data_IF_171854449710
#
_entry.id   IF_171854449710
#
_cell.length_a   1.000
_cell.length_b   1.000
_cell.length_c   1.000
_cell.angle_alpha   90.00
_cell.angle_beta   90.00
_cell.angle_gamma   90.00
#
_symmetry.space_group_name_H-M   'P 1'
#
loop_
_entity.id
_entity.type
_entity.pdbx_description
1 polymer ?
#
# COMPACT_ATOMS: atom_id res chain seq x y z
N UNK A 1 12.84 -38.53 6.77
CA UNK A 1 13.96 -37.20 6.40
C UNK A 1 13.15 -36.74 4.88
N UNK A 2 12.42 -37.30 4.70
CA UNK A 2 11.87 -35.85 2.96
C UNK A 2 10.92 -35.67 3.05
N UNK A 3 9.79 -36.46 3.97
CA UNK A 3 8.72 -35.25 4.53
C UNK A 3 8.77 -34.02 5.53
N UNK A 4 10.56 -34.13 6.24
CA UNK A 4 10.52 -33.24 7.46
C UNK A 4 11.13 -31.64 6.57
N UNK A 5 12.03 -32.18 5.47
CA UNK A 5 12.51 -31.20 4.71
C UNK A 5 11.51 -30.31 3.55
N UNK A 6 9.86 -30.97 3.40
CA UNK A 6 9.03 -30.51 2.52
C UNK A 6 8.14 -29.44 3.22
N UNK A 7 7.96 -30.07 4.54
CA UNK A 7 7.00 -29.38 5.59
C UNK A 7 7.96 -28.19 5.63
N UNK A 8 9.62 -28.25 6.28
CA UNK A 8 9.74 -26.98 6.30
C UNK A 8 10.31 -26.11 5.10
N UNK A 9 10.34 -26.07 4.02
CA UNK A 9 9.67 -25.73 2.96
C UNK A 9 8.80 -24.98 2.55
N UNK A 10 7.21 -25.67 3.01
CA UNK A 10 6.13 -25.33 3.25
C UNK A 10 6.00 -24.18 4.28
N UNK A 11 6.53 -24.27 5.37
CA UNK A 11 6.56 -23.31 6.25
C UNK A 11 7.62 -21.79 6.38
N UNK A 12 8.49 -22.35 5.26
CA UNK A 12 9.36 -21.18 4.74
C UNK A 12 8.77 -20.35 4.12
N UNK A 13 7.94 -20.82 2.94
CA UNK A 13 6.78 -19.91 1.87
C UNK A 13 5.75 -19.29 2.62
N UNK A 14 5.43 -20.32 3.41
CA UNK A 14 3.99 -19.33 4.40
C UNK A 14 4.50 -18.22 5.18
N UNK A 15 5.85 -18.43 5.61
CA UNK A 15 6.42 -17.20 6.55
C UNK A 15 6.68 -15.85 5.32
N UNK A 16 7.61 -16.71 4.67
CA UNK A 16 7.67 -15.47 3.43
C UNK A 16 6.25 -15.00 2.75
N UNK A 17 5.74 -15.06 2.39
CA UNK A 17 3.97 -14.93 1.83
C UNK A 17 4.28 -13.89 3.13
N UNK A 18 3.49 -14.39 4.38
CA UNK A 18 2.88 -13.38 4.92
C UNK A 18 4.04 -12.10 5.43
N UNK A 19 5.31 -12.15 5.63
CA UNK A 19 5.85 -10.98 5.41
C UNK A 19 6.07 -10.22 4.31
N UNK A 20 5.78 -10.65 3.22
CA UNK A 20 5.85 -9.69 2.29
C UNK A 20 4.10 -8.94 2.43
N UNK A 21 3.18 -9.67 2.63
CA UNK A 21 1.92 -9.19 2.73
C UNK A 21 2.04 -7.99 3.75
N UNK A 22 2.63 -8.30 4.98
CA UNK A 22 2.89 -7.42 5.77
C UNK A 22 3.10 -6.00 5.89
N UNK A 23 4.20 -6.42 5.27
CA UNK A 23 5.09 -4.85 4.58
C UNK A 23 4.21 -3.98 3.97
N UNK A 24 3.35 -4.74 2.62
CA UNK A 24 2.79 -3.78 1.79
C UNK A 24 1.54 -3.34 2.54
N UNK A 25 1.06 -4.23 3.28
CA UNK A 25 -0.14 -3.40 4.12
C UNK A 25 1.10 -2.40 4.67
N UNK A 26 1.78 -2.63 5.64
CA UNK A 26 2.86 -1.70 6.50
C UNK A 26 2.96 0.06 5.62
N UNK A 27 3.45 -0.42 4.73
CA UNK A 27 3.81 1.09 3.83
C UNK A 27 2.49 1.48 3.43
N UNK A 28 1.79 0.84 3.15
CA UNK A 28 0.38 1.45 2.66
C UNK A 28 -0.08 2.36 3.63
N UNK A 29 -0.38 1.84 4.91
CA UNK A 29 -0.76 2.88 6.25
C UNK A 29 -0.08 3.63 6.52
N UNK A 30 1.16 3.29 6.70
CA UNK A 30 2.54 4.22 6.43
C UNK A 30 2.74 5.79 6.05
N UNK A 31 2.27 5.61 4.68
CA UNK A 31 1.83 6.29 3.51
C UNK A 31 0.55 7.34 4.04
N UNK A 32 -0.33 6.52 4.18
CA UNK A 32 -1.52 7.61 4.63
C UNK A 32 -1.23 8.22 6.21
N UNK A 33 -0.63 7.53 7.40
CA UNK A 33 -0.09 8.12 8.61
C UNK A 33 0.35 9.60 8.34
N UNK A 34 1.65 9.11 7.19
CA UNK A 34 2.22 10.35 6.73
C UNK A 34 1.90 12.06 6.79
N UNK A 35 0.04 12.13 5.88
CA UNK A 35 -0.13 13.12 5.44
C UNK A 35 -1.76 13.35 6.51
N UNK A 36 -1.93 13.88 7.61
CA UNK A 36 -3.47 14.30 7.84
C UNK A 36 -4.12 14.89 7.07
N UNK A 37 -5.73 14.55 7.54
CA UNK A 37 -6.69 15.71 6.64
C UNK A 37 -6.42 17.23 7.50
N UNK A 38 -6.51 17.68 6.41
CA UNK A 38 -5.99 19.27 6.75
C UNK A 38 -5.03 19.54 5.71
N UNK A 39 -3.79 18.58 5.67
CA UNK A 39 -2.85 18.89 4.62
C UNK A 39 -2.67 19.30 3.43
N UNK A 40 -2.31 19.76 2.86
CA UNK A 40 -1.90 20.09 0.87
C UNK A 40 -2.20 18.79 0.30
N UNK A 41 -2.96 18.73 -0.70
CA UNK A 41 -3.17 17.36 -1.39
C UNK A 41 -1.58 17.34 -2.75
N UNK A 42 -0.89 18.91 -3.13
CA UNK A 42 -0.21 18.69 -3.81
C UNK A 42 1.25 18.11 -2.82
N UNK A 43 1.69 18.00 -1.58
CA UNK A 43 2.51 17.39 -0.82
C UNK A 43 1.98 16.07 -1.04
N UNK A 44 1.37 15.30 -1.13
CA UNK A 44 0.65 14.04 -1.06
C UNK A 44 0.89 13.52 -2.63
N UNK A 45 0.43 14.12 -3.54
CA UNK A 45 0.95 14.26 -5.09
C UNK A 45 2.57 14.25 -5.31
N UNK A 46 3.47 15.15 -4.48
CA UNK A 46 4.97 14.96 -4.77
C UNK A 46 5.38 13.62 -4.47
N UNK A 47 4.84 13.02 -3.11
CA UNK A 47 5.00 11.85 -2.50
C UNK A 47 4.91 10.06 -3.36
N UNK A 48 3.58 10.57 -3.58
CA UNK A 48 3.16 9.79 -4.70
C UNK A 48 3.59 9.46 -6.20
N UNK A 49 4.64 10.81 -6.58
CA UNK A 49 5.59 10.45 -7.41
C UNK A 49 7.00 9.49 -7.24
N UNK A 50 6.87 9.35 -6.17
CA UNK A 50 8.16 7.93 -5.81
C UNK A 50 7.99 6.90 -5.14
N UNK A 51 6.58 6.71 -4.47
CA UNK A 51 5.78 5.64 -4.23
C UNK A 51 5.07 4.99 -4.45
N UNK A 52 4.46 3.77 -4.22
CA UNK A 52 3.80 2.69 -4.85
C UNK A 52 4.18 2.24 -6.13
N UNK A 53 3.57 1.52 -6.42
CA UNK A 53 3.89 0.30 -7.57
C UNK A 53 3.39 1.54 -8.62
N UNK A 54 3.93 1.60 -9.43
CA UNK A 54 3.75 2.43 -10.50
C UNK A 54 2.72 2.56 -11.38
N UNK A 55 2.03 1.27 -12.12
CA UNK A 55 1.40 0.93 -12.77
C UNK A 55 -0.25 0.98 -11.86
N UNK A 56 -0.17 0.98 -10.14
CA UNK A 56 -1.46 0.96 -9.45
C UNK A 56 -1.12 2.70 -8.97
N UNK A 57 -0.66 3.45 -9.05
CA UNK A 57 -0.91 5.18 -9.08
C UNK A 57 -1.84 5.78 -10.00
N UNK A 58 -2.87 6.57 -8.83
CA UNK A 58 -3.91 7.69 -9.23
C UNK A 58 -3.27 8.72 -8.42
N UNK A 59 -3.57 10.13 -10.03
CA UNK A 59 -3.13 11.39 -9.32
C UNK A 59 -4.09 12.00 -9.75
N UNK A 60 -5.08 12.70 -9.23
CA UNK A 60 -6.07 13.36 -9.61
C UNK A 60 -6.33 15.03 -8.84
N UNK A 61 -6.58 15.66 -9.40
CA UNK A 61 -6.96 16.96 -8.81
C UNK A 61 -7.75 16.93 -7.23
N UNK A 62 -8.24 16.15 -7.63
CA UNK A 62 -9.16 15.61 -5.97
C UNK A 62 -8.73 14.53 -5.44
N UNK A 63 -8.37 13.92 -6.15
CA UNK A 63 -8.13 12.58 -5.41
C UNK A 63 -6.75 11.62 -5.98
N UNK A 64 -6.24 11.04 -4.62
CA UNK A 64 -4.53 10.83 -4.88
C UNK A 64 -4.84 8.91 -4.42
N UNK A 65 -4.42 8.11 -4.83
CA UNK A 65 -4.21 6.96 -4.69
C UNK A 65 -2.98 6.12 -4.94
N UNK A 66 -2.14 5.57 -4.11
CA UNK A 66 -0.90 4.72 -4.19
C UNK A 66 -1.33 3.45 -4.23
N UNK A 67 -0.85 2.26 -4.28
CA UNK A 67 -0.96 0.60 -4.16
C UNK A 67 0.56 0.14 -4.02
N UNK A 68 0.61 -0.54 -2.92
CA UNK A 68 1.66 -1.59 -2.63
C UNK A 68 0.65 -2.87 -2.84
N UNK A 69 1.91 -3.50 -3.56
CA UNK A 69 1.77 -5.51 -4.17
C UNK A 69 2.02 -5.95 -3.28
N UNK A 70 1.21 -7.02 -2.64
CA UNK A 70 1.67 -8.11 -1.71
C UNK A 70 2.39 -9.16 -2.18
N UNK A 71 2.28 -10.48 -1.85
CA UNK A 71 2.34 -11.73 -2.26
C UNK A 71 1.98 -11.93 -4.13
N UNK A 72 0.86 -11.64 -4.15
CA UNK A 72 0.12 -11.84 -5.54
C UNK A 72 0.01 -10.32 -6.14
N UNK A 73 0.20 -10.49 -7.64
CA UNK A 73 -0.32 -9.09 -8.02
C UNK A 73 -2.20 -8.85 -7.85
N UNK A 74 -2.83 -9.85 -7.08
CA UNK A 74 -4.19 -9.18 -6.64
C UNK A 74 -4.09 -8.81 -5.37
N UNK A 75 -2.88 -9.07 -4.75
CA UNK A 75 -3.19 -8.74 -3.10
C UNK A 75 -2.50 -7.22 -3.49
N UNK A 76 -3.80 -6.12 -2.96
CA UNK A 76 -2.97 -4.50 -3.37
C UNK A 76 -3.47 -3.90 -1.78
N UNK A 77 -2.26 -3.40 -1.15
CA UNK A 77 -2.56 -1.98 -0.27
C UNK A 77 -2.70 -1.04 -0.73
N UNK A 78 -3.45 -0.60 -0.74
CA UNK A 78 -3.59 0.62 -1.33
C UNK A 78 -3.93 2.12 0.26
N UNK A 79 -3.21 2.94 -0.12
CA UNK A 79 -3.39 4.42 0.68
C UNK A 79 -4.58 5.21 -0.35
N UNK A 80 -5.55 5.72 -0.27
CA UNK A 80 -6.53 6.70 -0.89
C UNK A 80 -6.79 7.73 0.09
N UNK A 81 -6.11 9.56 -0.71
CA UNK A 81 -6.52 10.51 -0.22
C UNK A 81 -7.96 11.32 -1.31
N UNK A 82 -8.47 11.72 -0.35
CA UNK A 82 -9.57 12.55 -1.10
C UNK A 82 -9.51 14.35 -0.60
N UNK A 83 -9.49 15.18 -1.42
CA UNK A 83 -9.28 16.50 -1.19
C UNK A 83 -9.97 17.19 -1.86
N UNK A 84 -10.39 18.19 -1.40
CA UNK A 84 -11.39 19.50 -1.53
C UNK A 84 -10.86 20.68 -1.49
N UNK A 85 -10.93 21.83 -2.76
CA UNK A 85 -9.92 23.01 -2.38
C UNK A 85 -8.52 22.88 -2.30
N UNK A 86 -7.80 21.45 -2.94
CA UNK A 86 -6.56 21.51 -3.09
C UNK A 86 -5.76 20.97 -1.19
N UNK A 87 -7.15 20.69 -0.26
CA UNK A 87 -6.31 20.09 0.94
C UNK A 87 -6.73 18.42 1.17
N UNK A 88 -6.32 18.04 1.83
CA UNK A 88 -7.03 16.42 1.91
C UNK A 88 -8.24 16.78 2.84
N UNK A 89 -9.39 15.76 2.50
CA UNK A 89 -10.75 15.88 3.31
C UNK A 89 -10.66 14.25 4.18
N UNK A 90 -10.14 13.43 3.64
CA UNK A 90 -9.98 12.34 3.96
C UNK A 90 -9.17 11.18 3.67
N UNK A 91 -8.18 10.69 4.43
CA UNK A 91 -7.45 9.36 4.53
C UNK A 91 -7.66 8.43 4.32
N UNK A 92 -7.87 7.37 4.12
CA UNK A 92 -8.04 6.18 3.94
C UNK A 92 -7.29 4.73 3.23
N UNK A 93 -7.28 4.06 4.32
CA UNK A 93 -6.48 2.77 4.04
C UNK A 93 -7.29 1.59 3.10
N UNK A 94 -7.02 0.72 1.92
CA UNK A 94 -7.94 -0.27 1.37
C UNK A 94 -7.07 -1.46 1.27
N UNK A 95 -7.53 -2.49 1.64
CA UNK A 95 -7.72 -3.91 0.95
C UNK A 95 -7.83 -4.65 -0.31
N UNK A 96 -7.21 -4.26 -1.33
CA UNK A 96 -7.88 -4.63 -2.82
C UNK A 96 -7.17 -6.52 -3.39
N UNK A 97 -8.65 -7.49 -3.26
CA UNK A 97 -7.76 -8.51 -3.40
C UNK A 97 -8.55 -8.98 -4.83
#
# INVERSE_FOLDING_TARGET
MFWSAVLAVAIGLAAAVSVVESNAQAKARAFCDQFPVGSPLADVAAAARDAGHPRYRMIRADEISIAYIGVSSFSRHACAFQGESGKITKAWYAYLD
#
